data_IF_055272955911
#
_entry.id   IF_055272955911
#
_cell.length_a   1.000
_cell.length_b   1.000
_cell.length_c   1.000
_cell.angle_alpha   90.00
_cell.angle_beta   90.00
_cell.angle_gamma   90.00
#
_symmetry.space_group_name_H-M   'P 1'
#
loop_
_entity.id
_entity.type
_entity.pdbx_description
1 polymer ?
#
# COMPACT_ATOMS: atom_id res chain seq x y z
N UNK A 1 14.59 -91.54 20.79
CA UNK A 1 14.63 -90.16 19.80
C UNK A 1 13.55 -89.43 20.36
N UNK A 2 14.51 -87.93 21.00
CA UNK A 2 13.23 -87.09 21.09
C UNK A 2 13.70 -86.10 20.46
N UNK A 3 13.08 -85.56 19.61
CA UNK A 3 13.21 -84.00 18.99
C UNK A 3 12.15 -83.45 20.06
N UNK A 4 13.08 -81.85 19.99
CA UNK A 4 13.09 -80.95 20.79
C UNK A 4 12.49 -79.71 19.80
N UNK A 5 11.38 -79.29 19.69
CA UNK A 5 11.21 -77.84 18.78
C UNK A 5 11.73 -77.00 19.77
N UNK A 6 12.30 -75.93 19.25
CA UNK A 6 12.95 -74.93 19.21
C UNK A 6 12.29 -73.69 19.04
N UNK A 7 11.37 -73.01 19.53
CA UNK A 7 10.13 -71.72 19.21
C UNK A 7 11.21 -70.95 19.40
N UNK A 8 11.30 -70.20 18.32
CA UNK A 8 12.22 -68.23 18.03
C UNK A 8 10.75 -67.49 18.44
N UNK A 9 10.47 -66.89 19.32
CA UNK A 9 9.62 -65.70 19.05
C UNK A 9 10.54 -64.32 18.60
N UNK A 10 10.12 -63.86 17.27
CA UNK A 10 10.44 -62.87 17.01
C UNK A 10 9.51 -61.97 17.70
N UNK A 11 10.30 -60.75 18.47
CA UNK A 11 9.88 -59.62 18.81
C UNK A 11 10.20 -58.44 18.11
N UNK A 12 8.62 -58.18 16.89
CA UNK A 12 8.47 -56.82 15.98
C UNK A 12 8.87 -55.62 16.85
N UNK A 13 9.51 -54.96 17.07
CA UNK A 13 9.46 -53.74 18.09
C UNK A 13 8.97 -52.76 16.87
N UNK A 14 7.78 -52.17 17.19
CA UNK A 14 6.92 -51.21 16.53
C UNK A 14 7.25 -49.93 16.49
N UNK A 15 8.29 -48.93 16.29
CA UNK A 15 8.89 -47.73 16.29
C UNK A 15 7.20 -47.15 16.23
N UNK A 16 6.60 -46.51 17.03
CA UNK A 16 5.70 -45.14 16.04
C UNK A 16 6.27 -43.76 16.08
N UNK A 17 6.80 -43.55 15.10
CA UNK A 17 7.32 -42.40 14.55
C UNK A 17 6.02 -41.46 14.79
N UNK A 18 5.71 -40.73 16.29
CA UNK A 18 4.91 -39.72 16.37
C UNK A 18 5.19 -38.50 15.44
N UNK A 19 4.50 -38.22 14.48
CA UNK A 19 4.58 -37.41 13.47
C UNK A 19 3.52 -36.14 13.74
N UNK A 20 3.91 -35.45 14.86
CA UNK A 20 3.68 -33.85 15.09
C UNK A 20 3.34 -33.42 14.13
N UNK A 21 2.10 -33.79 13.78
CA UNK A 21 1.55 -32.21 12.35
C UNK A 21 1.85 -31.31 13.16
N UNK A 22 2.10 -30.34 13.07
CA UNK A 22 1.89 -29.09 13.93
C UNK A 22 0.77 -28.59 13.11
N UNK A 23 -0.60 -28.29 14.02
CA UNK A 23 -1.66 -27.58 13.73
C UNK A 23 -1.24 -26.01 12.63
N UNK A 24 -1.30 -25.86 11.63
CA UNK A 24 -1.55 -24.71 11.10
C UNK A 24 -2.17 -23.99 11.87
N UNK A 25 -1.56 -23.08 12.61
CA UNK A 25 -2.05 -21.85 13.13
C UNK A 25 -3.12 -21.01 12.59
N UNK A 26 -4.40 -20.87 13.09
CA UNK A 26 -5.53 -20.55 12.57
C UNK A 26 -5.12 -18.79 12.29
N UNK A 27 -5.50 -18.03 11.34
CA UNK A 27 -5.35 -16.80 10.91
C UNK A 27 -6.40 -16.00 11.77
N UNK A 28 -5.74 -15.57 12.56
CA UNK A 28 -6.66 -14.19 13.98
C UNK A 28 -6.38 -13.18 13.77
N UNK A 29 -6.72 -11.61 13.52
CA UNK A 29 -6.62 -10.58 13.32
C UNK A 29 -5.85 -10.37 14.64
N UNK A 30 -6.42 -10.06 15.87
CA UNK A 30 -6.12 -9.42 17.11
C UNK A 30 -4.15 -10.59 17.32
N UNK A 31 -4.06 -11.46 16.86
CA UNK A 31 -2.78 -12.10 16.57
C UNK A 31 -2.02 -11.34 15.50
N UNK A 32 -2.52 -11.25 14.37
CA UNK A 32 -1.39 -10.15 13.59
C UNK A 32 -1.37 -8.64 14.22
N UNK A 33 -2.35 -8.46 14.53
CA UNK A 33 -2.62 -6.84 15.47
C UNK A 33 -1.32 -6.75 16.43
N UNK A 34 -1.31 -8.07 17.31
CA UNK A 34 -0.50 -8.03 18.35
C UNK A 34 1.08 -8.39 17.63
N UNK A 35 0.86 -8.86 16.60
CA UNK A 35 2.80 -9.00 15.80
C UNK A 35 3.48 -7.63 15.39
N UNK A 36 2.09 -6.83 14.84
CA UNK A 36 2.41 -5.55 14.39
C UNK A 36 2.58 -4.82 15.33
N UNK A 37 2.02 -5.05 15.81
CA UNK A 37 2.67 -3.95 17.50
C UNK A 37 3.89 -4.41 18.11
N UNK A 38 4.19 -5.41 17.93
CA UNK A 38 5.69 -6.02 18.41
C UNK A 38 6.75 -5.31 17.85
N UNK A 39 6.46 -5.59 16.11
CA UNK A 39 7.62 -5.03 15.34
C UNK A 39 7.66 -3.66 15.51
N UNK A 40 6.86 -3.02 15.61
CA UNK A 40 6.66 -1.34 15.89
C UNK A 40 7.35 -1.03 17.37
N UNK A 41 7.28 -1.85 18.40
CA UNK A 41 8.50 -1.56 19.29
C UNK A 41 9.71 -2.16 19.09
N UNK A 42 9.86 -3.22 18.47
CA UNK A 42 11.31 -3.38 18.41
C UNK A 42 11.86 -2.28 17.48
N UNK A 43 11.19 -1.35 16.07
CA UNK A 43 12.24 -0.97 15.49
C UNK A 43 11.50 0.73 16.19
N UNK A 44 11.14 0.83 17.16
CA UNK A 44 10.90 2.23 17.84
C UNK A 44 12.36 2.11 18.74
N UNK A 45 12.65 0.91 19.16
CA UNK A 45 13.88 0.49 20.16
C UNK A 45 15.10 0.43 19.36
N UNK A 46 15.04 0.35 17.83
CA UNK A 46 16.42 0.78 17.13
C UNK A 46 16.63 1.98 16.57
N UNK A 47 15.38 2.86 15.93
CA UNK A 47 15.02 4.62 15.84
C UNK A 47 15.51 5.28 17.38
N UNK A 48 15.49 4.99 18.42
CA UNK A 48 15.87 5.46 19.39
C UNK A 48 17.57 6.49 19.56
N UNK A 49 18.18 6.42 18.92
CA UNK A 49 19.65 6.94 18.75
C UNK A 49 19.64 8.27 17.35
N UNK A 50 18.29 8.41 16.85
CA UNK A 50 18.05 9.24 15.72
C UNK A 50 16.71 10.33 15.98
N UNK A 51 17.08 11.07 15.36
CA UNK A 51 16.01 12.57 15.40
C UNK A 51 14.58 12.39 14.82
N UNK A 52 13.73 12.68 14.87
CA UNK A 52 12.16 12.08 14.29
C UNK A 52 12.58 12.45 12.91
N UNK A 53 13.34 13.26 12.21
CA UNK A 53 13.00 13.55 10.93
C UNK A 53 13.94 12.26 9.99
N UNK A 54 14.43 11.75 10.36
CA UNK A 54 14.64 10.63 9.96
C UNK A 54 14.19 9.22 10.07
N UNK A 55 13.57 9.30 8.45
CA UNK A 55 12.05 8.27 8.56
C UNK A 55 12.71 6.48 7.90
N UNK A 56 11.85 5.88 8.70
CA UNK A 56 12.18 4.22 7.65
C UNK A 56 11.63 4.37 6.42
N UNK A 57 12.53 3.58 5.44
CA UNK A 57 12.31 3.47 4.51
C UNK A 57 11.95 1.87 3.96
N UNK A 58 13.17 1.29 3.51
CA UNK A 58 13.03 -0.20 3.49
C UNK A 58 14.48 -0.98 4.04
N UNK A 59 14.46 -1.98 4.07
CA UNK A 59 15.41 -3.42 4.60
C UNK A 59 15.24 -3.90 3.38
N UNK A 60 16.94 -3.52 2.79
CA UNK A 60 17.27 -4.47 1.13
C UNK A 60 17.58 -6.38 1.45
N UNK A 61 17.12 -7.07 0.94
CA UNK A 61 17.56 -8.74 0.75
C UNK A 61 18.89 -7.89 0.68
N UNK A 62 19.39 -9.15 1.93
CA UNK A 62 21.04 -8.98 1.86
C UNK A 62 21.65 -7.80 3.23
N UNK A 63 20.70 -7.46 3.33
CA UNK A 63 21.45 -6.29 4.35
C UNK A 63 22.15 -7.09 5.64
N UNK A 64 23.30 -6.83 5.70
CA UNK A 64 24.17 -7.22 7.12
C UNK A 64 23.26 -6.70 7.93
N UNK A 65 22.53 -5.07 8.35
CA UNK A 65 21.91 -4.37 9.47
C UNK A 65 20.75 -4.73 8.73
N UNK A 66 20.03 -6.27 10.43
CA UNK A 66 18.71 -6.09 10.31
C UNK A 66 17.51 -5.31 10.57
N UNK A 67 17.70 -3.80 10.30
CA UNK A 67 17.67 -2.92 10.15
C UNK A 67 17.02 -1.60 9.44
N UNK A 68 16.03 -0.47 9.55
CA UNK A 68 15.88 0.21 8.41
C UNK A 68 16.77 0.82 7.55
N UNK A 69 17.03 1.19 6.69
CA UNK A 69 17.40 2.23 5.72
C UNK A 69 16.51 3.60 6.08
N UNK A 70 17.40 4.63 6.93
CA UNK A 70 16.58 5.87 7.03
C UNK A 70 17.24 6.66 5.93
N UNK A 71 15.88 7.43 5.89
CA UNK A 71 15.77 8.88 4.90
C UNK A 71 15.40 9.87 5.96
N UNK A 72 16.35 11.20 5.63
CA UNK A 72 15.90 12.50 5.94
C UNK A 72 14.16 12.61 5.24
N UNK A 73 13.37 13.65 6.31
CA UNK A 73 12.11 13.60 6.06
C UNK A 73 12.30 14.81 5.32
N UNK A 74 12.45 14.73 3.47
CA UNK A 74 11.82 15.78 2.72
C UNK A 74 10.84 15.46 1.49
N UNK A 75 11.05 16.89 0.65
CA UNK A 75 9.08 16.81 -0.65
C UNK A 75 9.86 15.59 -1.24
N UNK A 76 11.07 14.87 -1.46
CA UNK A 76 11.35 13.76 -2.72
C UNK A 76 11.41 12.40 -1.95
N UNK A 77 10.85 12.30 -0.58
CA UNK A 77 10.98 11.37 -0.22
C UNK A 77 9.15 10.89 0.42
N UNK A 78 9.34 10.65 -0.66
CA UNK A 78 7.59 10.39 -0.70
C UNK A 78 7.00 8.94 0.35
N UNK A 79 7.90 8.58 1.14
CA UNK A 79 7.17 7.46 1.73
C UNK A 79 7.63 7.86 3.23
N UNK A 80 7.82 9.27 3.50
CA UNK A 80 7.71 9.48 4.87
C UNK A 80 6.80 9.95 5.52
N UNK A 81 5.84 10.18 5.03
CA UNK A 81 4.22 9.78 6.00
C UNK A 81 3.84 9.12 6.46
N UNK A 82 4.36 7.65 5.99
CA UNK A 82 3.97 5.90 6.44
C UNK A 82 4.32 5.58 8.25
N UNK A 83 5.35 5.96 8.03
CA UNK A 83 6.19 5.35 9.37
C UNK A 83 5.22 6.60 10.66
N UNK A 84 4.72 7.71 10.70
CA UNK A 84 4.20 8.29 11.30
C UNK A 84 2.80 7.16 11.31
N UNK A 85 2.30 7.40 10.08
CA UNK A 85 0.74 6.68 10.15
C UNK A 85 0.66 5.42 10.59
N UNK A 86 1.55 4.68 10.85
CA UNK A 86 1.62 3.07 11.23
C UNK A 86 1.72 3.36 13.07
N UNK A 87 2.39 4.35 13.66
CA UNK A 87 2.51 4.96 14.70
C UNK A 87 1.05 5.53 15.38
N UNK A 88 0.61 6.28 14.43
CA UNK A 88 -1.04 6.17 14.74
C UNK A 88 -2.28 5.40 15.10
N UNK A 89 -2.12 4.41 14.19
CA UNK A 89 -2.48 3.31 13.94
C UNK A 89 -2.79 2.65 15.27
N UNK A 90 -1.10 2.23 14.99
CA UNK A 90 -0.57 1.24 16.51
C UNK A 90 -1.71 1.96 18.03
N UNK A 91 -0.77 3.00 18.19
CA UNK A 91 -1.32 3.70 19.28
C UNK A 91 -3.07 3.61 19.37
N UNK A 92 -3.48 3.40 18.29
CA UNK A 92 -5.54 3.67 17.93
C UNK A 92 -6.00 2.11 18.75
N UNK A 93 -5.05 1.41 18.79
CA UNK A 93 -5.53 0.11 19.46
C UNK A 93 -5.07 -0.23 20.85
N UNK A 94 -3.77 0.28 21.70
CA UNK A 94 -3.58 0.26 22.73
C UNK A 94 -3.19 1.47 23.99
N UNK A 95 -3.34 2.80 22.92
CA UNK A 95 -2.81 3.96 23.76
C UNK A 95 -1.37 3.90 24.73
N UNK A 96 -0.67 3.12 24.36
CA UNK A 96 0.98 3.02 24.35
C UNK A 96 1.71 4.63 24.22
N UNK A 97 1.76 5.94 25.58
CA UNK A 97 2.39 6.64 25.48
C UNK A 97 3.65 6.82 24.80
N UNK A 98 4.52 5.38 24.87
CA UNK A 98 5.40 6.19 24.17
C UNK A 98 5.51 6.05 23.04
N UNK A 99 4.15 5.00 21.73
CA UNK A 99 3.74 5.29 20.60
C UNK A 99 3.75 6.68 20.73
N UNK A 100 2.40 7.46 21.39
CA UNK A 100 1.98 8.29 21.31
C UNK A 100 2.98 9.82 21.01
N UNK A 101 4.24 9.57 21.52
CA UNK A 101 5.17 10.27 21.77
C UNK A 101 6.10 10.23 20.24
N UNK A 102 6.11 9.30 19.95
CA UNK A 102 6.74 9.10 18.44
C UNK A 102 5.66 9.53 17.55
N UNK A 103 4.66 8.95 17.38
CA UNK A 103 3.84 9.29 16.22
C UNK A 103 3.59 10.84 16.53
N UNK A 104 3.67 11.76 17.12
CA UNK A 104 3.86 13.11 17.26
C UNK A 104 4.52 13.51 16.72
N UNK A 105 6.26 13.24 17.15
CA UNK A 105 7.53 13.65 16.98
C UNK A 105 7.57 13.44 15.53
N UNK A 106 7.53 12.22 14.73
CA UNK A 106 7.27 11.72 13.40
C UNK A 106 6.67 12.74 12.51
N UNK A 107 5.06 12.64 13.03
CA UNK A 107 4.74 13.71 12.31
C UNK A 107 4.74 15.18 12.29
N UNK A 108 5.29 15.73 13.03
CA UNK A 108 5.75 17.01 13.23
C UNK A 108 6.96 17.13 12.04
N UNK A 109 7.80 16.57 12.34
CA UNK A 109 9.17 16.47 11.13
C UNK A 109 8.74 16.80 9.79
N UNK A 110 7.67 16.10 9.25
CA UNK A 110 6.88 16.72 7.97
C UNK A 110 6.60 18.15 7.68
N UNK A 111 6.03 18.90 9.04
CA UNK A 111 5.42 20.23 8.89
C UNK A 111 5.53 20.73 7.58
N UNK A 112 7.31 21.67 7.75
CA UNK A 112 7.56 22.28 7.24
C UNK A 112 7.24 21.97 5.23
N UNK A 113 6.93 20.59 4.91
CA UNK A 113 5.99 20.35 3.44
C UNK A 113 5.08 20.59 3.64
N UNK A 114 4.34 20.98 3.82
CA UNK A 114 2.82 21.47 4.23
C UNK A 114 2.89 23.02 3.41
N UNK A 115 4.12 23.95 3.39
CA UNK A 115 3.79 25.32 3.05
C UNK A 115 4.94 25.67 2.12
N UNK A 116 5.51 24.66 1.55
CA UNK A 116 6.82 24.18 0.57
C UNK A 116 5.82 24.37 -0.99
N UNK A 117 6.24 25.30 -1.39
CA UNK A 117 5.83 24.43 -2.99
C UNK A 117 5.97 23.19 -3.25
N UNK A 118 5.00 22.84 -4.03
CA UNK A 118 5.18 21.38 -4.10
C UNK A 118 6.16 20.80 -5.33
N UNK A 119 6.28 19.66 -4.74
CA UNK A 119 8.11 18.99 -5.30
C UNK A 119 7.44 17.85 -6.57
N UNK A 120 6.59 17.81 -6.06
CA UNK A 120 5.74 16.65 -7.00
C UNK A 120 3.94 16.39 -6.62
N UNK A 121 3.28 15.63 -6.70
CA UNK A 121 2.14 15.19 -6.18
C UNK A 121 2.07 14.16 -4.78
N UNK A 122 3.07 13.73 -4.41
CA UNK A 122 3.05 13.24 -3.27
C UNK A 122 2.81 13.39 -1.94
N UNK A 123 2.41 14.79 -1.85
CA UNK A 123 1.67 15.23 -0.45
C UNK A 123 0.73 14.84 0.09
N UNK A 124 -0.52 13.94 -0.40
CA UNK A 124 -1.45 12.73 0.77
C UNK A 124 -0.57 12.00 0.79
N UNK A 125 0.89 11.24 0.47
CA UNK A 125 1.41 10.47 0.72
C UNK A 125 1.57 10.76 2.40
N UNK A 126 2.62 11.79 2.29
CA UNK A 126 3.31 12.42 3.37
C UNK A 126 2.26 13.31 4.42
N UNK A 127 1.47 13.76 4.01
CA UNK A 127 0.91 14.74 4.90
C UNK A 127 -0.68 13.51 5.47
N UNK A 128 -1.11 13.27 4.67
CA UNK A 128 -2.80 12.60 4.98
C UNK A 128 -2.63 11.24 5.66
N UNK A 129 -1.22 10.31 5.24
CA UNK A 129 -0.90 9.30 5.94
C UNK A 129 -0.57 9.50 7.30
N UNK A 130 -0.04 10.37 7.40
CA UNK A 130 0.48 11.10 9.13
C UNK A 130 -0.37 11.76 9.83
N UNK A 131 -0.38 13.19 8.66
CA UNK A 131 -1.08 14.07 9.70
C UNK A 131 -2.74 14.06 10.32
N UNK A 132 -3.30 13.10 8.90
CA UNK A 132 -4.43 12.47 8.43
C UNK A 132 -5.06 11.52 9.81
N UNK A 133 -4.04 10.53 9.81
CA UNK A 133 -3.79 9.78 11.09
C UNK A 133 -3.80 10.26 12.29
N UNK A 134 -3.19 10.99 12.36
CA UNK A 134 -2.76 11.70 13.78
C UNK A 134 -4.39 12.63 14.00
N UNK A 135 -5.10 13.65 13.00
CA UNK A 135 -6.13 14.10 13.39
C UNK A 135 -7.30 13.08 13.19
N UNK A 136 -7.64 11.71 12.68
CA UNK A 136 -8.56 10.35 13.16
C UNK A 136 -8.81 10.35 14.98
N UNK A 137 -7.07 10.64 15.10
CA UNK A 137 -7.27 10.00 16.82
C UNK A 137 -7.37 10.92 17.94
N UNK A 138 -7.08 12.13 17.49
CA UNK A 138 -6.32 13.51 18.09
C UNK A 138 -7.57 14.37 18.14
N UNK A 139 -7.98 14.70 16.96
CA UNK A 139 -9.00 15.65 16.02
C UNK A 139 -8.28 17.44 17.01
N UNK A 140 -7.29 17.49 16.88
CA UNK A 140 -6.23 18.66 16.75
C UNK A 140 -6.62 19.47 15.65
N UNK A 141 -7.13 20.58 16.35
CA UNK A 141 -7.24 21.72 14.94
C UNK A 141 -6.09 21.73 14.19
N UNK A 142 -4.78 21.93 14.22
CA UNK A 142 -3.61 22.09 14.19
C UNK A 142 -3.18 21.38 12.96
N UNK A 143 -3.49 19.99 12.91
CA UNK A 143 -3.61 18.91 11.97
C UNK A 143 -4.52 19.26 10.63
N UNK A 144 -5.63 19.65 11.04
CA UNK A 144 -6.71 20.03 10.02
C UNK A 144 -6.27 21.10 9.19
N UNK A 145 -5.29 22.00 10.02
CA UNK A 145 -5.51 23.54 9.41
C UNK A 145 -3.77 23.10 8.53
N UNK A 146 -3.03 22.02 8.45
CA UNK A 146 -1.92 21.99 7.95
C UNK A 146 -2.50 20.78 6.68
N UNK A 147 -3.22 19.75 7.29
CA UNK A 147 -3.86 19.05 5.57
C UNK A 147 -4.64 19.73 4.62
N UNK A 148 -5.10 21.27 5.11
CA UNK A 148 -6.27 22.05 4.35
C UNK A 148 -4.93 22.88 3.54
N UNK A 149 -4.24 23.24 4.37
CA UNK A 149 -2.74 24.21 3.66
C UNK A 149 -2.11 23.44 2.69
N UNK A 150 -1.74 21.58 2.82
CA UNK A 150 -1.33 21.33 1.73
C UNK A 150 -1.87 20.35 0.85
N UNK A 151 -3.66 20.43 0.62
CA UNK A 151 -4.15 20.46 -0.33
C UNK A 151 -4.12 22.00 -0.78
N UNK A 152 -4.29 22.78 -0.67
CA UNK A 152 -4.12 23.68 -1.74
C UNK A 152 -2.67 23.59 -2.39
N UNK A 153 -1.76 23.67 -1.54
CA UNK A 153 -0.61 23.25 -2.44
C UNK A 153 -0.16 22.37 -3.05
N UNK A 154 -0.92 21.01 -3.01
CA UNK A 154 -1.32 20.24 -4.15
C UNK A 154 -2.19 20.85 -5.30
N UNK A 155 -2.91 21.19 -5.18
CA UNK A 155 -4.13 21.86 -6.37
C UNK A 155 -2.97 22.40 -7.26
N UNK A 156 -1.99 23.66 -6.44
CA UNK A 156 -0.82 24.30 -7.43
C UNK A 156 -0.73 23.54 -8.97
N UNK A 157 -0.20 22.36 -8.66
CA UNK A 157 0.03 21.17 -9.30
C UNK A 157 -1.10 20.70 -10.77
N UNK A 158 -2.49 21.35 -10.61
CA UNK A 158 -3.80 21.22 -11.33
C UNK A 158 -3.75 21.93 -12.68
N UNK A 159 -3.72 20.92 -13.70
CA UNK A 159 -4.30 21.84 -14.81
C UNK A 159 -5.39 21.66 -15.40
N UNK A 160 -6.01 22.64 -15.49
CA UNK A 160 -7.90 21.98 -15.72
C UNK A 160 -7.87 22.41 -17.19
N UNK A 161 -7.11 22.46 -17.58
CA UNK A 161 -7.44 22.10 -19.24
C UNK A 161 -7.33 20.53 -19.70
N UNK A 162 -5.99 20.10 -19.09
CA UNK A 162 -6.11 18.49 -18.65
C UNK A 162 -7.30 17.78 -18.16
N UNK A 163 -7.07 18.26 -16.68
CA UNK A 163 -8.41 17.92 -15.69
C UNK A 163 -7.68 17.17 -14.66
N UNK A 164 -6.28 16.95 -14.79
CA UNK A 164 -5.53 16.23 -13.79
C UNK A 164 -4.28 17.01 -12.96
N UNK A 165 -3.65 16.67 -12.25
CA UNK A 165 -2.28 16.59 -11.46
C UNK A 165 -1.36 16.45 -11.90
N UNK A 166 -0.64 16.95 -12.22
CA UNK A 166 0.62 16.70 -12.55
C UNK A 166 1.76 15.69 -11.66
N UNK A 167 1.64 15.02 -11.95
CA UNK A 167 2.68 14.13 -10.85
C UNK A 167 4.16 14.46 -10.67
N UNK A 168 4.54 14.57 -11.74
CA UNK A 168 6.38 14.56 -11.62
C UNK A 168 6.68 15.92 -12.62
N UNK A 169 7.35 17.30 -11.89
CA UNK A 169 7.10 18.23 -12.54
C UNK A 169 8.63 18.36 -13.17
N UNK A 170 9.61 17.22 -12.28
CA UNK A 170 10.63 16.92 -12.40
C UNK A 170 11.03 16.45 -13.59
N UNK A 171 10.11 15.41 -14.90
CA UNK A 171 9.67 14.65 -15.43
C UNK A 171 9.44 15.16 -16.53
N UNK A 172 8.83 16.15 -16.49
CA UNK A 172 8.51 16.88 -17.47
C UNK A 172 9.42 16.95 -19.16
N UNK A 173 11.06 17.93 -18.91
CA UNK A 173 11.89 18.10 -19.77
C UNK A 173 12.67 16.69 -20.52
N UNK A 174 12.67 15.89 -18.87
CA UNK A 174 13.81 14.55 -19.27
C UNK A 174 13.26 13.43 -20.10
N UNK A 175 11.79 12.90 -19.79
CA UNK A 175 10.89 12.63 -20.74
C UNK A 175 10.56 12.94 -21.70
N UNK A 176 10.32 14.57 -22.11
CA UNK A 176 9.37 15.28 -22.90
C UNK A 176 8.13 14.22 -22.96
N UNK A 177 7.72 14.38 -21.47
CA UNK A 177 5.53 14.89 -20.78
C UNK A 177 5.56 15.98 -20.43
N UNK A 178 4.79 16.68 -21.44
CA UNK A 178 4.86 18.37 -21.22
C UNK A 178 3.41 18.02 -19.76
N UNK A 179 2.60 17.09 -19.59
CA UNK A 179 2.01 17.16 -18.33
C UNK A 179 1.61 15.58 -18.10
N UNK A 180 1.99 14.80 -17.02
CA UNK A 180 2.54 13.88 -16.36
C UNK A 180 1.79 13.14 -15.51
N UNK A 181 1.17 12.54 -15.60
CA UNK A 181 0.00 12.10 -14.54
C UNK A 181 0.08 10.18 -14.07
N UNK A 182 0.72 10.33 -13.06
CA UNK A 182 0.21 8.55 -12.51
C UNK A 182 -0.70 7.98 -11.97
N UNK A 183 -0.75 6.58 -11.62
CA UNK A 183 -1.91 5.85 -11.44
C UNK A 183 -1.74 6.15 -9.54
N UNK A 184 -0.91 6.40 -9.44
CA UNK A 184 -0.83 6.41 -7.38
C UNK A 184 -1.74 8.16 -7.46
N UNK A 185 -1.19 9.08 -8.17
CA UNK A 185 -1.97 10.24 -7.68
C UNK A 185 -3.19 10.16 -7.16
N UNK A 186 -4.40 8.99 -7.30
CA UNK A 186 -5.19 8.35 -6.86
C UNK A 186 -5.60 8.89 -5.55
N UNK A 187 -4.63 8.13 -5.22
CA UNK A 187 -4.22 8.01 -3.49
C UNK A 187 -3.75 9.60 -3.00
N UNK A 188 -3.86 10.66 -3.27
CA UNK A 188 -3.61 11.78 -3.16
C UNK A 188 -4.51 12.77 -3.07
N UNK A 189 -5.88 12.09 -3.78
CA UNK A 189 -7.47 12.82 -3.74
C UNK A 189 -7.87 12.84 -2.75
N UNK A 190 -7.89 11.29 -1.53
CA UNK A 190 -8.51 11.69 -0.44
C UNK A 190 -7.87 12.70 0.01
N UNK A 191 -6.89 13.17 0.30
CA UNK A 191 -6.89 14.98 0.84
C UNK A 191 -7.06 15.96 0.56
N UNK A 192 -7.80 15.78 -0.73
CA UNK A 192 -8.39 17.05 -0.97
C UNK A 192 -9.48 16.87 -0.72
N UNK A 193 -10.71 15.67 -1.25
CA UNK A 193 -11.66 15.63 -0.77
C UNK A 193 -12.45 15.59 1.08
N UNK A 194 -10.99 15.22 1.50
CA UNK A 194 -10.98 15.45 2.91
C UNK A 194 -10.74 17.24 3.41
N UNK A 195 -10.63 17.45 2.45
CA UNK A 195 -9.87 18.90 2.89
C UNK A 195 -10.96 19.98 2.91
N UNK A 196 -11.40 19.68 1.27
CA UNK A 196 -13.06 20.00 0.91
C UNK A 196 -14.30 19.94 1.76
N UNK A 197 -14.76 19.04 2.43
CA UNK A 197 -15.47 18.60 3.97
C UNK A 197 -15.15 19.19 5.10
N UNK A 198 -13.76 19.16 5.45
CA UNK A 198 -13.23 19.76 6.63
C UNK A 198 -13.02 21.79 7.12
N UNK A 199 -13.32 22.19 6.00
CA UNK A 199 -12.88 23.63 6.32
C UNK A 199 -11.96 23.95 5.36
N UNK A 200 -11.66 23.34 4.46
CA UNK A 200 -10.73 23.39 3.27
C UNK A 200 -11.31 23.99 2.25
N UNK A 201 -10.83 24.47 1.22
CA UNK A 201 -11.24 25.34 0.10
C UNK A 201 -12.55 24.37 -0.98
N UNK A 202 -13.24 24.36 -1.29
CA UNK A 202 -14.59 23.78 -1.55
C UNK A 202 -14.06 23.06 -3.09
N UNK A 203 -13.17 24.04 -4.11
CA UNK A 203 -13.25 23.62 -5.49
C UNK A 203 -12.08 22.25 -5.47
N UNK A 204 -11.85 22.05 -4.05
CA UNK A 204 -10.47 20.78 -4.13
C UNK A 204 -11.67 20.02 -4.12
N UNK A 205 -12.99 19.86 -4.29
CA UNK A 205 -13.86 18.38 -4.38
C UNK A 205 -14.11 18.56 -6.05
N UNK A 206 -13.66 19.61 -6.66
CA UNK A 206 -14.72 19.19 -8.02
C UNK A 206 -13.14 18.76 -9.00
N UNK A 207 -11.70 19.34 -8.85
CA UNK A 207 -10.76 19.17 -9.06
C UNK A 207 -10.66 17.38 -8.82
N UNK A 208 -10.90 17.32 -7.58
CA UNK A 208 -10.19 15.70 -7.64
C UNK A 208 -11.71 14.55 -8.18
N UNK A 209 -12.68 15.05 -8.40
CA UNK A 209 -13.88 14.63 -9.08
C UNK A 209 -13.05 14.46 -10.40
N UNK A 210 -12.82 15.98 -10.94
CA UNK A 210 -12.23 16.13 -12.51
C UNK A 210 -11.26 14.87 -12.99
N UNK A 211 -10.29 14.88 -11.89
CA UNK A 211 -8.82 14.04 -12.18
C UNK A 211 -9.23 12.66 -11.92
N UNK A 212 -10.27 12.17 -10.84
CA UNK A 212 -10.89 10.89 -10.93
C UNK A 212 -11.19 10.24 -12.70
N UNK A 213 -12.10 10.96 -13.05
CA UNK A 213 -12.87 11.03 -14.14
C UNK A 213 -12.03 10.91 -15.91
N UNK A 214 -10.80 11.92 -15.49
CA UNK A 214 -9.61 11.91 -16.80
C UNK A 214 -9.21 11.05 -16.48
N UNK A 215 -9.05 10.58 -15.30
CA UNK A 215 -7.85 9.22 -15.50
C UNK A 215 -8.72 7.65 -15.88
N UNK A 216 -9.60 7.91 -15.27
CA UNK A 216 -10.99 6.60 -16.25
C UNK A 216 -10.86 6.37 -17.36
N UNK A 217 -10.69 7.91 -17.67
CA UNK A 217 -10.90 7.87 -19.86
C UNK A 217 -9.33 7.66 -19.93
N UNK A 218 -8.52 8.10 -19.44
CA UNK A 218 -6.83 7.72 -20.08
C UNK A 218 -6.37 6.84 -19.95
N UNK A 219 -6.03 6.64 -18.53
CA UNK A 219 -5.39 5.70 -18.07
C UNK A 219 -5.50 4.10 -17.90
N UNK A 220 -7.21 3.72 -18.64
CA UNK A 220 -6.83 2.35 -19.13
C UNK A 220 -6.69 1.82 -20.68
N UNK A 221 -6.64 0.52 -20.24
CA UNK A 221 -6.45 0.04 -22.01
C UNK A 221 -8.06 -0.92 -21.89
N UNK A 222 -8.60 -1.27 -22.64
CA UNK A 222 -9.73 -2.04 -23.46
C UNK A 222 -10.09 -3.01 -22.53
N UNK A 223 -8.47 -3.90 -21.91
CA UNK A 223 -8.89 -5.07 -21.36
C UNK A 223 -9.22 -4.95 -20.03
N UNK A 224 -9.12 -3.40 -19.53
CA UNK A 224 -9.10 -2.62 -17.82
C UNK A 224 -7.68 -2.96 -16.93
N UNK A 225 -6.77 -2.98 -17.40
CA UNK A 225 -5.70 -2.46 -16.90
C UNK A 225 -5.09 -1.53 -17.52
N UNK A 226 -4.28 -1.10 -16.02
CA UNK A 226 -3.87 0.56 -15.94
C UNK A 226 -2.74 0.67 -16.38
N UNK A 227 -2.34 1.72 -17.41
CA UNK A 227 -1.13 2.54 -17.51
C UNK A 227 -0.49 2.74 -15.77
N UNK A 228 0.80 2.96 -16.16
CA UNK A 228 1.15 3.71 -15.01
C UNK A 228 1.26 5.09 -15.25
N UNK A 229 1.70 5.94 -16.48
CA UNK A 229 1.88 7.01 -16.77
C UNK A 229 0.92 7.41 -17.60
N UNK A 230 0.13 8.47 -17.67
CA UNK A 230 -0.78 9.04 -18.93
C UNK A 230 -0.08 10.09 -19.18
N UNK A 231 0.34 10.55 -20.43
CA UNK A 231 1.06 11.85 -21.15
C UNK A 231 0.05 12.62 -21.78
N UNK A 232 -0.28 13.80 -20.93
CA UNK A 232 -1.38 15.01 -22.00
C UNK A 232 -0.59 15.89 -22.54
N UNK A 233 -1.38 16.61 -23.57
CA UNK A 233 -0.66 17.86 -24.13
C UNK A 233 -1.24 19.00 -23.48
N UNK A 234 -0.33 20.59 -22.71
CA UNK A 234 -0.66 21.27 -21.96
C UNK A 234 -1.46 22.36 -22.65
N UNK A 235 -1.40 22.10 -23.99
CA UNK A 235 -2.02 23.23 -24.90
C UNK A 235 -3.37 22.68 -25.06
N UNK A 236 -3.85 21.69 -25.88
CA UNK A 236 -5.16 21.18 -26.38
C UNK A 236 -5.83 20.51 -24.82
N UNK A 237 -4.87 19.64 -24.01
CA UNK A 237 -5.82 18.80 -22.99
C UNK A 237 -5.97 17.41 -23.17
N UNK A 238 -5.61 17.03 -24.87
CA UNK A 238 -5.43 15.47 -25.55
C UNK A 238 -4.77 14.98 -24.65
N UNK A 239 -4.95 13.45 -24.24
CA UNK A 239 -4.38 12.53 -24.06
C UNK A 239 -2.94 12.02 -25.25
N UNK A 240 -1.88 11.85 -24.91
CA UNK A 240 -0.49 11.65 -25.84
C UNK A 240 -0.62 10.26 -25.67
N UNK A 241 0.06 9.28 -24.59
CA UNK A 241 0.09 8.20 -24.88
C UNK A 241 -0.04 8.09 -23.16
N UNK A 242 0.25 6.48 -23.16
CA UNK A 242 0.40 5.69 -21.84
C UNK A 242 1.24 4.90 -21.83
N UNK A 243 1.95 5.25 -20.67
CA UNK A 243 3.64 4.46 -20.76
C UNK A 243 3.72 3.99 -19.50
N UNK A 244 4.64 3.20 -19.25
CA UNK A 244 5.42 3.30 -17.81
C UNK A 244 6.75 3.29 -17.10
N UNK A 245 6.88 3.50 -16.20
CA UNK A 245 7.91 3.97 -15.38
C UNK A 245 8.60 3.03 -14.55
N UNK A 246 7.80 2.52 -13.63
CA UNK A 246 7.91 1.23 -12.85
C UNK A 246 7.67 -0.17 -12.98
N UNK A 247 6.39 -0.41 -14.33
CA UNK A 247 5.93 -1.18 -14.87
C UNK A 247 7.14 -2.10 -15.39
N UNK A 248 6.97 -3.57 -16.06
CA UNK A 248 7.84 -4.08 -17.00
C UNK A 248 7.94 -3.42 -18.11
N UNK A 249 6.85 -3.02 -18.88
CA UNK A 249 6.64 -2.11 -19.94
C UNK A 249 5.38 -1.84 -20.37
N UNK A 250 5.49 -0.61 -21.71
CA UNK A 250 4.17 -0.20 -21.33
C UNK A 250 3.19 -0.38 -21.53
N UNK A 251 3.12 -1.61 -22.20
CA UNK A 251 1.89 -2.69 -22.76
C UNK A 251 1.50 -3.75 -21.17
N UNK A 252 2.61 -3.57 -20.08
CA UNK A 252 2.30 -4.88 -18.72
C UNK A 252 1.28 -3.72 -17.78
N UNK A 253 0.86 -4.82 -16.95
CA UNK A 253 0.23 -4.45 -15.46
C UNK A 253 1.23 -4.23 -14.56
N UNK A 254 1.68 -3.14 -14.28
CA UNK A 254 2.26 -3.22 -13.18
C UNK A 254 1.22 -3.45 -11.89
N UNK A 255 1.89 -4.32 -11.26
CA UNK A 255 0.47 -4.77 -9.40
C UNK A 255 0.56 -3.53 -9.03
N UNK A 256 1.29 -2.95 -8.51
CA UNK A 256 1.10 -1.62 -7.45
C UNK A 256 0.13 -0.56 -8.29
N UNK A 257 0.51 -0.38 -9.74
CA UNK A 257 -0.37 0.94 -10.03
C UNK A 257 -1.68 -0.02 -10.06
N UNK A 258 -2.08 -1.05 -10.71
CA UNK A 258 -3.40 -1.71 -10.70
C UNK A 258 -3.96 -1.74 -9.01
N UNK A 259 -3.32 -1.90 -8.13
CA UNK A 259 -3.91 -1.93 -6.75
C UNK A 259 -3.75 -0.02 -6.36
N UNK A 260 -3.12 0.40 -6.72
CA UNK A 260 -3.57 2.32 -7.04
C UNK A 260 -5.06 2.34 -7.23
N UNK A 261 -5.35 1.99 -8.45
CA UNK A 261 -6.44 2.23 -8.57
C UNK A 261 -7.40 1.62 -8.13
N UNK A 262 -7.45 0.29 -7.61
CA UNK A 262 -8.48 0.14 -7.24
C UNK A 262 -8.92 0.45 -5.83
N UNK A 263 -8.01 0.85 -4.73
CA UNK A 263 -7.87 1.85 -3.99
C UNK A 263 -8.64 3.13 -4.20
N UNK A 264 -7.97 3.61 -5.04
CA UNK A 264 -7.88 5.14 -5.44
C UNK A 264 -9.98 5.37 -6.11
N UNK A 265 -10.25 4.40 -6.94
CA UNK A 265 -11.95 4.31 -7.15
C UNK A 265 -12.73 3.93 -6.39
N UNK A 266 -12.02 3.33 -4.81
CA UNK A 266 -12.90 2.98 -4.13
C UNK A 266 -12.87 3.98 -3.31
N UNK A 267 -12.20 4.54 -3.08
CA UNK A 267 -12.10 5.85 -2.21
C UNK A 267 -13.00 7.20 -2.67
N UNK A 268 -12.54 7.05 -4.33
CA UNK A 268 -13.41 8.38 -4.54
C UNK A 268 -14.69 8.29 -4.58
N UNK A 269 -15.91 6.64 -4.67
CA UNK A 269 -17.03 6.30 -4.74
C UNK A 269 -17.30 6.70 -3.19
N UNK A 270 -16.02 6.29 -2.06
CA UNK A 270 -16.53 6.76 -0.77
C UNK A 270 -16.64 8.16 -0.16
N UNK A 271 -16.33 9.50 -1.00
CA UNK A 271 -16.72 10.55 -0.99
C UNK A 271 -17.52 11.12 -1.55
N UNK A 272 -17.72 10.41 -3.04
CA UNK A 272 -18.80 11.11 -4.10
C UNK A 272 -19.68 10.34 -4.13
N UNK A 273 -20.11 9.00 -3.80
CA UNK A 273 -21.43 8.67 -3.59
C UNK A 273 -22.18 8.25 -5.25
N UNK A 274 -21.26 8.47 -6.35
CA UNK A 274 -21.29 8.24 -7.71
C UNK A 274 -21.20 7.02 -8.28
N UNK A 275 -22.46 6.49 -8.85
CA UNK A 275 -22.46 4.86 -9.49
C UNK A 275 -21.28 4.67 -10.02
N UNK A 276 -21.15 5.34 -11.02
CA UNK A 276 -19.96 5.05 -11.85
C UNK A 276 -18.47 4.90 -11.69
N UNK A 277 -18.39 5.53 -10.40
CA UNK A 277 -16.69 5.20 -9.76
C UNK A 277 -16.90 3.94 -9.08
N UNK A 278 -18.24 3.08 -8.46
CA UNK A 278 -18.04 1.96 -7.79
C UNK A 278 -18.49 1.34 -8.63
N UNK A 279 -18.65 1.67 -10.03
CA UNK A 279 -18.89 0.08 -10.84
C UNK A 279 -17.21 0.31 -11.68
N UNK A 280 -16.72 1.49 -11.37
CA UNK A 280 -15.69 1.44 -12.45
C UNK A 280 -14.65 0.48 -11.39
N UNK A 281 -14.50 1.09 -10.01
CA UNK A 281 -13.45 -0.08 -8.81
C UNK A 281 -13.74 -1.45 -8.93
N UNK A 282 -15.14 -1.80 -9.05
CA UNK A 282 -15.58 -3.41 -9.12
C UNK A 282 -14.77 -4.35 -10.75
N UNK A 283 -15.11 -2.98 -11.47
CA UNK A 283 -14.32 -3.76 -12.98
C UNK A 283 -12.83 -3.85 -13.28
N UNK A 284 -11.83 -2.55 -12.19
CA UNK A 284 -10.82 -2.79 -12.35
C UNK A 284 -10.45 -3.53 -11.42
N UNK A 285 -10.94 -4.23 -10.27
CA UNK A 285 -10.98 -4.87 -9.23
C UNK A 285 -10.74 -6.46 -10.05
N UNK A 286 -12.20 -6.59 -10.85
CA UNK A 286 -12.11 -8.17 -11.71
C UNK A 286 -11.03 -8.34 -12.14
N UNK A 287 -10.41 -7.65 -12.72
CA UNK A 287 -9.37 -7.14 -14.08
C UNK A 287 -7.66 -8.15 -13.02
N UNK A 288 -7.73 -7.17 -11.75
CA UNK A 288 -6.85 -7.81 -10.97
C UNK A 288 -6.65 -8.68 -10.39
N UNK A 289 -7.86 -9.56 -9.82
CA UNK A 289 -8.25 -10.73 -9.05
C UNK A 289 -8.07 -11.52 -10.10
N UNK A 290 -8.87 -11.57 -11.57
CA UNK A 290 -8.62 -12.79 -12.74
C UNK A 290 -6.93 -12.94 -12.50
N UNK A 291 -6.02 -11.62 -12.87
CA UNK A 291 -5.02 -11.63 -13.47
C UNK A 291 -4.19 -12.71 -12.22
N UNK A 292 -4.69 -12.09 -10.80
CA UNK A 292 -3.38 -12.58 -10.05
C UNK A 292 -3.75 -14.40 -10.00
N UNK A 293 -4.75 -14.85 -9.93
CA UNK A 293 -5.26 -16.10 -9.91
C UNK A 293 -4.13 -16.92 -11.79
N UNK A 294 -4.61 -16.43 -12.68
CA UNK A 294 -3.37 -16.67 -13.41
C UNK A 294 -2.00 -16.70 -13.56
N UNK A 295 -1.60 -15.32 -12.66
CA UNK A 295 -0.43 -15.29 -13.07
C UNK A 295 0.71 -15.71 -11.79
N UNK A 296 -0.40 -15.79 -10.30
CA UNK A 296 0.99 -15.97 -9.29
C UNK A 296 0.35 -17.21 -8.45
N UNK A 297 1.47 -17.80 -7.97
CA UNK A 297 1.33 -19.28 -7.29
C UNK A 297 0.35 -19.29 -6.22
N UNK A 298 0.33 -18.13 -5.59
CA UNK A 298 0.07 -18.05 -4.08
C UNK A 298 -1.22 -16.14 -4.15
N UNK A 299 -1.35 -15.73 -3.19
CA UNK A 299 -2.62 -14.22 -3.10
C UNK A 299 -1.35 -12.99 -3.23
N UNK A 300 -0.31 -12.94 -3.55
CA UNK A 300 0.53 -12.09 -3.45
C UNK A 300 1.09 -12.31 -5.12
N UNK A 301 0.75 -11.04 -5.33
CA UNK A 301 0.95 -10.68 -7.07
C UNK A 301 2.81 -10.65 -7.11
N UNK A 302 3.09 -10.83 -8.38
CA UNK A 302 4.52 -10.41 -8.77
C UNK A 302 4.42 -8.89 -8.93
N UNK A 303 5.67 -8.69 -9.28
CA UNK A 303 5.36 -7.18 -8.88
C UNK A 303 5.47 -6.56 -10.36
N UNK A 304 5.43 -7.48 -11.13
CA UNK A 304 4.41 -6.87 -12.63
C UNK A 304 3.96 -8.05 -13.45
N UNK A 305 2.58 -8.55 -13.36
CA UNK A 305 1.96 -9.45 -13.95
C UNK A 305 1.81 -10.03 -15.45
N UNK A 306 2.69 -9.33 -15.85
CA UNK A 306 3.50 -9.63 -17.07
C UNK A 306 5.13 -9.81 -17.24
N UNK A 307 5.27 -9.80 -16.15
CA UNK A 307 6.96 -10.05 -16.06
C UNK A 307 7.13 -11.84 -16.76
N UNK A 308 8.00 -12.21 -17.55
CA UNK A 308 8.70 -13.42 -18.82
C UNK A 308 8.92 -14.22 -17.94
N UNK A 309 9.23 -13.94 -16.71
CA UNK A 309 10.28 -14.91 -15.67
C UNK A 309 9.00 -15.70 -15.04
N UNK A 310 7.58 -15.90 -15.52
CA UNK A 310 6.68 -16.18 -14.46
C UNK A 310 6.95 -16.15 -12.82
N UNK A 311 6.73 -18.01 -12.46
CA UNK A 311 6.88 -17.92 -10.79
C UNK A 311 8.26 -17.65 -10.29
N UNK A 312 9.10 -17.30 -11.23
CA UNK A 312 10.39 -16.77 -10.72
C UNK A 312 10.70 -15.30 -10.42
N UNK A 313 9.51 -14.63 -10.82
CA UNK A 313 9.53 -12.73 -11.09
C UNK A 313 9.77 -12.67 -8.94
N UNK A 314 9.92 -11.36 -9.11
CA UNK A 314 10.03 -10.71 -7.47
C UNK A 314 8.61 -10.45 -7.25
N UNK A 315 7.97 -10.94 -5.87
CA UNK A 315 6.30 -10.50 -5.52
C UNK A 315 6.54 -9.03 -5.05
N UNK A 316 5.36 -8.52 -5.17
CA UNK A 316 5.36 -7.31 -4.30
C UNK A 316 3.80 -7.62 -3.34
N UNK A 317 4.61 -7.62 -1.98
CA UNK A 317 3.82 -7.67 -0.94
C UNK A 317 3.19 -6.73 -0.90
N UNK A 318 3.21 -5.52 -0.70
CA UNK A 318 2.73 -4.14 -0.84
C UNK A 318 1.68 -4.05 -1.85
N UNK A 319 1.55 -4.41 -3.02
CA UNK A 319 0.32 -4.60 -3.88
C UNK A 319 -0.63 -5.14 -3.33
N UNK A 320 -0.54 -6.20 -2.69
CA UNK A 320 -1.61 -7.14 -1.74
C UNK A 320 -2.33 -6.27 -0.56
N UNK A 321 -1.19 -5.86 -0.28
CA UNK A 321 -1.78 -5.20 1.21
C UNK A 321 -2.60 -3.84 0.65
N UNK A 322 -1.94 -3.34 -0.38
CA UNK A 322 -3.31 -2.13 -0.86
C UNK A 322 -4.85 -3.16 -0.93
N UNK A 323 -4.50 -3.74 -2.14
CA UNK A 323 -5.41 -4.30 -2.43
C UNK A 323 -6.76 -5.05 -1.80
N UNK A 324 -5.79 -5.61 -0.59
CA UNK A 324 -6.36 -6.45 0.13
C UNK A 324 -7.18 -4.77 1.05
N UNK A 325 -7.17 -3.59 1.98
CA UNK A 325 -7.31 -2.84 2.34
C UNK A 325 -8.36 -2.11 1.44
N UNK A 326 -7.90 -1.87 0.33
CA UNK A 326 -9.20 -1.76 -0.86
C UNK A 326 -10.34 -2.65 -0.64
N UNK A 327 -10.29 -3.89 -0.73
CA UNK A 327 -11.41 -4.94 -1.17
C UNK A 327 -12.26 -4.93 0.00
N UNK A 328 -11.70 -4.76 1.30
CA UNK A 328 -12.37 -4.44 2.71
C UNK A 328 -13.72 -3.47 2.86
N UNK A 329 -12.52 -2.11 2.22
CA UNK A 329 -13.83 -1.37 2.00
C UNK A 329 -14.58 -1.32 0.72
N UNK A 330 -14.59 -1.72 -0.23
CA UNK A 330 -15.39 -2.12 -1.41
C UNK A 330 -16.58 -2.84 -1.20
N UNK A 331 -16.67 -4.14 -0.77
CA UNK A 331 -16.79 -4.89 -0.32
C UNK A 331 -17.95 -4.52 0.11
N UNK A 332 -18.13 -3.15 1.09
CA UNK A 332 -19.13 -2.85 1.96
C UNK A 332 -20.36 -2.11 1.03
N UNK A 333 -19.07 -1.51 -0.12
CA UNK A 333 -20.20 -1.01 -0.62
C UNK A 333 -20.73 -1.47 -1.44
N UNK A 334 -20.24 -2.41 -2.20
CA UNK A 334 -20.85 -3.61 -3.35
C UNK A 334 -21.80 -4.55 -2.71
N UNK A 335 -21.84 -5.30 -1.63
CA UNK A 335 -22.62 -5.75 -0.71
C UNK A 335 -22.95 -7.54 -1.44
N UNK A 336 -24.10 -7.99 -0.85
CA UNK A 336 -24.60 -9.47 -1.29
C UNK A 336 -23.25 -10.31 -2.35
N UNK A 337 -23.52 -11.38 -2.78
CA UNK A 337 -22.83 -11.92 -3.13
C UNK A 337 -21.37 -11.60 -3.42
N UNK A 338 -21.43 -10.60 -4.51
CA UNK A 338 -20.10 -10.19 -4.76
C UNK A 338 -19.17 -9.32 -3.70
N UNK A 339 -20.26 -8.36 -3.16
CA UNK A 339 -19.44 -7.95 -1.49
C UNK A 339 -18.42 -8.87 -0.90
N UNK A 340 -19.34 -10.37 -0.56
CA UNK A 340 -18.69 -11.12 -0.01
C UNK A 340 -17.40 -11.59 -0.46
N UNK A 341 -17.43 -12.22 -2.04
CA UNK A 341 -16.54 -12.75 -2.80
C UNK A 341 -15.07 -11.38 -2.64
N UNK A 342 -15.33 -10.40 -2.65
CA UNK A 342 -14.24 -9.20 -2.12
C UNK A 342 -13.77 -9.69 -1.10
N UNK A 343 -14.61 -9.39 -0.05
CA UNK A 343 -14.07 -9.52 1.19
C UNK A 343 -13.30 -10.84 1.87
N UNK A 344 -13.66 -11.91 1.54
CA UNK A 344 -12.85 -13.15 1.35
C UNK A 344 -11.38 -13.39 0.46
N UNK A 345 -11.43 -12.52 -0.87
CA UNK A 345 -10.24 -12.22 -1.50
C UNK A 345 -9.18 -11.80 -0.71
N UNK A 346 -9.99 -10.47 0.15
CA UNK A 346 -9.04 -9.61 0.98
C UNK A 346 -8.70 -10.53 2.08
N UNK A 347 -9.31 -11.56 2.90
CA UNK A 347 -9.03 -12.31 3.92
C UNK A 347 -7.81 -13.23 3.69
N UNK A 348 -8.14 -13.98 2.75
CA UNK A 348 -7.21 -14.81 1.66
C UNK A 348 -5.58 -14.41 1.40
N UNK A 349 -5.66 -12.78 0.81
CA UNK A 349 -4.37 -12.02 0.88
C UNK A 349 -3.63 -11.74 2.19
N UNK A 350 -4.70 -11.35 3.30
CA UNK A 350 -4.34 -11.18 4.40
C UNK A 350 -3.46 -12.74 5.49
N UNK A 351 -4.39 -13.89 4.99
CA UNK A 351 -3.92 -15.29 5.35
C UNK A 351 -2.74 -15.86 4.92
N UNK A 352 -2.49 -14.98 3.29
CA UNK A 352 -1.27 -15.15 2.53
C UNK A 352 0.13 -14.58 3.31
N UNK A 353 -0.19 -13.41 3.67
CA UNK A 353 1.07 -12.72 4.31
C UNK A 353 0.92 -12.47 5.38
N UNK A 354 0.77 -12.89 6.42
CA UNK A 354 0.61 -13.55 7.85
C UNK A 354 1.35 -14.72 7.58
N UNK A 355 1.72 -15.50 6.79
CA UNK A 355 2.61 -16.63 7.05
C UNK A 355 4.18 -16.19 6.95
N UNK A 356 4.82 -17.35 7.26
CA UNK A 356 6.40 -17.43 7.75
C UNK A 356 6.61 -17.16 6.70
N UNK A 357 6.38 -17.04 5.15
CA UNK A 357 6.86 -16.53 3.70
C UNK A 357 6.87 -14.92 3.96
N UNK A 358 6.02 -14.42 4.40
CA UNK A 358 5.70 -12.86 4.10
C UNK A 358 6.13 -11.97 5.39
N UNK A 359 5.60 -12.37 6.69
CA UNK A 359 6.37 -12.14 7.84
C UNK A 359 8.06 -12.01 7.88
N UNK A 360 8.16 -10.84 8.33
CA UNK A 360 9.74 -10.64 8.92
C UNK A 360 9.77 -10.96 9.89
N UNK A 361 9.17 -11.12 11.07
CA UNK A 361 9.44 -11.88 12.06
C UNK A 361 10.66 -11.68 13.30
N UNK A 362 11.47 -12.19 13.10
CA UNK A 362 12.69 -12.23 13.96
C UNK A 362 13.65 -11.65 12.64
N UNK A 363 13.75 -12.35 11.49
CA UNK A 363 14.90 -11.82 10.74
C UNK A 363 14.79 -10.24 10.10
N UNK A 364 13.70 -9.29 11.03
CA UNK A 364 14.22 -8.27 10.77
C UNK A 364 12.96 -7.42 11.79
N UNK A 365 13.11 -5.76 11.46
CA UNK A 365 12.20 -4.93 12.47
C UNK A 365 11.15 -4.36 11.47
N UNK A 366 10.56 -5.04 9.95
CA UNK A 366 9.13 -4.32 9.36
C UNK A 366 8.54 -5.56 9.27
N UNK A 367 7.24 -5.22 9.87
CA UNK A 367 5.90 -6.75 9.25
C UNK A 367 5.94 -7.62 8.19
N UNK A 368 6.49 -6.88 7.02
CA UNK A 368 6.72 -7.85 5.70
C UNK A 368 7.61 -7.70 5.42
N UNK A 369 8.25 -8.32 4.09
CA UNK A 369 9.32 -9.03 3.48
C UNK A 369 8.76 -9.13 1.66
N UNK A 370 9.59 -9.39 0.80
CA UNK A 370 9.16 -10.03 -0.53
C UNK A 370 8.13 -8.41 -1.03
N UNK A 371 8.59 -6.97 -1.04
CA UNK A 371 7.90 -6.29 -1.50
C UNK A 371 8.87 -5.80 -2.97
N UNK A 372 8.33 -5.26 -4.02
CA UNK A 372 9.46 -4.73 -5.01
C UNK A 372 8.92 -3.43 -5.20
N UNK A 373 10.17 -1.84 -4.95
CA UNK A 373 9.74 -0.69 -5.00
C UNK A 373 9.66 -0.53 -6.29
N UNK A 374 10.77 -0.40 -7.29
CA UNK A 374 11.25 0.08 -8.95
C UNK A 374 12.05 -1.23 -9.67
N UNK A 375 11.52 -1.70 -9.95
CA UNK A 375 12.59 -2.65 -10.41
C UNK A 375 12.81 -2.55 -11.94
N UNK A 376 12.98 -1.70 -12.66
CA UNK A 376 13.56 -0.89 -13.60
C UNK A 376 14.78 -0.41 -13.31
N UNK A 377 14.31 0.67 -12.41
CA UNK A 377 15.77 0.69 -11.45
C UNK A 377 16.60 0.10 -10.38
N UNK A 378 16.47 -1.02 -10.89
CA UNK A 378 17.34 -2.32 -9.72
C UNK A 378 17.02 -1.70 -8.15
N UNK A 379 15.79 -0.97 -7.69
CA UNK A 379 16.29 -0.55 -6.61
C UNK A 379 14.86 -1.14 -5.75
N UNK A 380 15.19 -1.86 -4.63
CA UNK A 380 14.20 -2.06 -3.93
C UNK A 380 12.96 -3.59 -4.26
N UNK A 381 13.90 -4.16 -4.69
CA UNK A 381 13.62 -5.49 -5.59
C UNK A 381 13.83 -6.54 -4.06
N UNK A 382 12.30 -7.23 -4.10
CA UNK A 382 12.54 -8.22 -2.93
C UNK A 382 12.83 -7.69 -1.49
N UNK A 383 12.55 -6.75 -1.27
CA UNK A 383 12.26 -5.61 -0.36
C UNK A 383 11.35 -5.37 1.23
N UNK A 384 11.58 -5.13 2.17
CA UNK A 384 10.74 -5.07 2.96
C UNK A 384 10.32 -3.49 2.79
N UNK A 385 9.43 -2.97 2.45
CA UNK A 385 8.77 -1.65 2.59
C UNK A 385 7.92 -0.75 3.33
N UNK A 386 8.18 0.30 4.03
CA UNK A 386 7.51 0.78 4.48
C UNK A 386 6.01 0.93 4.51
N UNK A 387 5.46 1.35 2.77
CA UNK A 387 4.24 1.38 2.64
C UNK A 387 3.50 0.03 2.65
N UNK A 388 4.31 -1.07 2.63
CA UNK A 388 3.77 -2.82 2.54
C UNK A 388 3.19 -2.89 4.35
N UNK A 389 3.85 -2.18 5.36
CA UNK A 389 4.01 -2.26 6.86
C UNK A 389 2.55 -1.33 6.77
N UNK A 390 2.45 -0.28 6.48
CA UNK A 390 1.33 0.68 6.52
C UNK A 390 -0.14 0.26 5.94
N UNK A 391 0.01 -0.70 4.86
CA UNK A 391 -1.67 -1.25 4.46
C UNK A 391 -1.60 -2.38 4.42
N UNK A 392 -0.87 -2.71 5.50
CA UNK A 392 -0.78 -4.39 5.73
C UNK A 392 -1.49 -4.37 6.78
N UNK A 393 -1.27 -3.02 8.16
CA UNK A 393 -2.40 -2.64 9.33
C UNK A 393 -3.42 -1.98 9.10
N UNK A 394 -3.57 -1.36 7.86
CA UNK A 394 -4.61 -0.42 7.45
C UNK A 394 -5.61 -1.37 7.19
N UNK A 395 -5.44 -2.74 6.53
CA UNK A 395 -6.10 -3.69 6.18
C UNK A 395 -6.68 -4.40 7.44
N UNK A 396 -5.89 -5.08 8.27
CA UNK A 396 -6.24 -5.35 9.59
C UNK A 396 -7.28 -5.06 10.13
N UNK A 397 -6.51 -3.59 10.66
CA UNK A 397 -7.77 -2.37 11.42
C UNK A 397 -8.93 -2.63 10.60
N UNK A 398 -9.21 -2.38 9.40
CA UNK A 398 -10.50 -2.40 8.51
C UNK A 398 -11.02 -3.55 8.71
N UNK A 399 -10.50 -4.72 8.88
CA UNK A 399 -11.11 -6.29 9.12
C UNK A 399 -11.35 -6.39 10.44
N UNK A 400 -10.77 -6.03 11.55
CA UNK A 400 -11.38 -5.49 13.05
C UNK A 400 -12.12 -4.76 13.41
N UNK A 401 -12.71 -3.92 12.59
CA UNK A 401 -14.06 -3.38 12.82
C UNK A 401 -15.50 -3.94 12.46
N UNK A 402 -15.82 -4.93 12.91
CA UNK A 402 -17.02 -5.61 13.15
C UNK A 402 -18.24 -4.91 13.48
#
# INVERSE_FOLDING_TARGET
MIFRLISTVSIILVMSTNWTVSAKEEFSVDRELSYCRSQVKRALKELRPYNFNMQPRNILQGDKQKGWNLREAKAEEWCSGFWPGILWMTYSIDKDPEILKAAKGYTQSLRDLAYRPAYDHDLGFLIFCSYGKGYEVTHDATYRDIINATSDTLATLFNPLVGTILSWPREVEPNNWPHNTIMDNMINLDMMFWSAANGGNRLLYDMAVTHAKTTMLNHFRPDGSCYHVAVYDTLSGNFIKGVTHQGYADWSMWARGQSWAIYGYTMVYRWTRLPVFLDFARKVTDVYLRRLHDTSDDMVPKWDMDDPRGKDAPKDASAACVVASALLELSEYVGGTQGEYYRQQAISMLECLSTDKYQSRDRNVSFLMHSTGHHPAGSEIDASIIYADYYYLEALLRLARK
#
